data_IF_321105362679
#
_entry.id   IF_321105362679
#
_cell.length_a   1.000
_cell.length_b   1.000
_cell.length_c   1.000
_cell.angle_alpha   90.00
_cell.angle_beta   90.00
_cell.angle_gamma   90.00
#
_symmetry.space_group_name_H-M   'P 1'
#
loop_
_entity.id
_entity.type
_entity.pdbx_description
1 polymer ?
#
# COMPACT_ATOMS: atom_id res chain seq x y z
N UNK A 1 9.50 34.20 -16.66
CA UNK A 1 11.05 33.73 -17.04
C UNK A 1 11.58 33.47 -15.81
N UNK A 2 11.65 32.33 -15.44
CA UNK A 2 12.33 31.53 -14.02
C UNK A 2 13.97 32.41 -13.73
N UNK A 3 14.19 32.90 -12.72
CA UNK A 3 15.46 32.95 -12.38
C UNK A 3 16.83 31.82 -12.72
N UNK A 4 17.52 32.11 -13.24
CA UNK A 4 19.14 31.31 -13.33
C UNK A 4 19.34 30.54 -11.80
N UNK A 5 18.88 30.96 -10.94
CA UNK A 5 19.06 30.48 -9.26
C UNK A 5 17.89 29.39 -9.13
N UNK A 6 17.02 29.77 -9.05
CA UNK A 6 15.66 28.88 -9.50
C UNK A 6 15.80 27.88 -10.08
N UNK A 7 16.04 27.71 -11.34
CA UNK A 7 16.49 26.71 -12.50
C UNK A 7 17.10 25.81 -11.79
N UNK A 8 18.31 26.22 -11.20
CA UNK A 8 19.49 25.41 -10.81
C UNK A 8 18.95 24.40 -9.69
N UNK A 9 18.35 24.60 -9.05
CA UNK A 9 17.61 24.76 -7.41
C UNK A 9 16.81 23.77 -7.48
N UNK A 10 15.82 23.84 -8.78
CA UNK A 10 14.78 23.00 -9.30
C UNK A 10 15.63 21.78 -9.79
N UNK A 11 16.77 21.99 -10.63
CA UNK A 11 17.24 20.91 -11.07
C UNK A 11 17.88 20.17 -10.14
N UNK A 12 18.38 20.38 -9.05
CA UNK A 12 19.39 20.14 -7.68
C UNK A 12 18.79 19.38 -6.94
N UNK A 13 17.51 19.40 -7.10
CA UNK A 13 16.40 18.60 -6.20
C UNK A 13 15.93 17.55 -6.69
N UNK A 14 15.93 17.62 -8.63
CA UNK A 14 15.60 16.19 -9.16
C UNK A 14 16.55 14.59 -8.69
N UNK A 15 15.98 13.93 -8.38
CA UNK A 15 16.92 12.36 -8.23
C UNK A 15 17.36 11.97 -9.44
N UNK A 16 18.69 11.10 -9.30
CA UNK A 16 19.16 10.27 -10.65
C UNK A 16 17.67 9.80 -11.31
N UNK A 17 18.24 10.49 -12.99
CA UNK A 17 17.15 9.16 -13.95
C UNK A 17 15.42 10.33 -13.65
N UNK A 18 15.17 10.80 -12.82
CA UNK A 18 13.64 11.46 -13.14
C UNK A 18 13.58 12.10 -13.97
N UNK A 19 12.68 12.42 -14.88
CA UNK A 19 12.47 13.63 -16.06
C UNK A 19 12.54 14.84 -15.97
N UNK A 20 13.24 15.35 -16.30
CA UNK A 20 13.48 16.74 -16.36
C UNK A 20 12.55 17.69 -16.91
N UNK A 21 11.80 18.74 -16.29
CA UNK A 21 10.67 19.59 -16.60
C UNK A 21 11.12 20.29 -17.76
N UNK A 22 10.19 20.45 -18.57
CA UNK A 22 9.80 21.26 -19.79
C UNK A 22 10.29 22.52 -19.91
N UNK A 23 9.67 23.32 -18.64
CA UNK A 23 10.44 24.52 -18.47
C UNK A 23 11.85 24.66 -18.04
N UNK A 24 12.75 23.82 -17.43
CA UNK A 24 13.65 23.65 -17.33
C UNK A 24 14.81 23.39 -18.44
N UNK A 25 14.38 22.29 -18.92
CA UNK A 25 14.98 21.88 -20.85
C UNK A 25 14.96 23.22 -21.66
N UNK A 26 13.81 23.78 -21.72
CA UNK A 26 14.11 24.99 -22.27
C UNK A 26 14.56 26.07 -21.86
N UNK A 27 15.25 26.31 -20.47
CA UNK A 27 15.97 27.49 -20.02
C UNK A 27 17.70 27.07 -20.21
N UNK A 28 17.75 25.50 -20.18
CA UNK A 28 19.01 24.99 -20.39
C UNK A 28 19.14 24.74 -21.96
N UNK A 29 18.29 24.74 -22.75
CA UNK A 29 18.97 25.45 -24.30
C UNK A 29 19.24 26.79 -24.59
N UNK A 30 18.12 27.50 -23.99
CA UNK A 30 18.52 28.98 -24.06
C UNK A 30 20.05 29.49 -23.28
N UNK A 31 20.00 29.27 -22.02
CA UNK A 31 21.40 29.90 -20.94
C UNK A 31 22.27 29.15 -21.09
N UNK A 32 23.51 29.42 -21.84
CA UNK A 32 24.76 29.07 -21.90
C UNK A 32 25.58 28.77 -20.39
N UNK A 33 25.09 29.31 -19.68
CA UNK A 33 25.67 29.56 -17.73
C UNK A 33 25.11 28.31 -17.10
N UNK A 34 23.97 28.31 -17.01
CA UNK A 34 23.10 27.00 -16.75
C UNK A 34 23.41 25.80 -17.29
N UNK A 35 23.39 25.58 -18.82
CA UNK A 35 24.34 24.41 -19.50
C UNK A 35 25.27 24.05 -19.29
N UNK A 36 26.29 24.79 -18.97
CA UNK A 36 27.65 24.78 -18.26
C UNK A 36 28.18 23.60 -16.94
N UNK A 37 27.13 24.54 -16.14
CA UNK A 37 26.68 24.25 -14.77
C UNK A 37 26.50 22.47 -14.71
N UNK A 38 25.67 22.69 -15.30
CA UNK A 38 24.51 21.11 -15.59
C UNK A 38 25.48 20.38 -16.26
N UNK A 39 26.69 20.52 -17.08
CA UNK A 39 27.33 19.56 -17.86
C UNK A 39 28.52 19.57 -16.58
N UNK A 40 29.31 20.08 -15.75
CA UNK A 40 30.08 20.38 -15.34
C UNK A 40 29.56 19.50 -13.89
N UNK A 41 28.31 19.49 -13.50
CA UNK A 41 28.16 18.61 -12.34
C UNK A 41 28.14 17.31 -12.89
N UNK A 42 27.53 16.75 -14.13
CA UNK A 42 27.15 15.70 -14.34
C UNK A 42 29.00 14.79 -15.14
N UNK A 43 30.05 15.88 -15.24
CA UNK A 43 31.21 15.05 -15.35
C UNK A 43 31.95 14.89 -14.04
N UNK A 44 31.58 15.64 -12.79
CA UNK A 44 32.19 15.55 -11.63
C UNK A 44 31.24 14.56 -10.87
N UNK A 45 30.30 14.01 -11.11
CA UNK A 45 29.34 12.88 -11.00
C UNK A 45 29.87 11.54 -11.50
N UNK A 46 30.26 11.79 -12.89
CA UNK A 46 30.89 10.40 -13.59
C UNK A 46 32.35 10.31 -12.70
N UNK A 47 33.01 11.28 -12.65
CA UNK A 47 34.26 10.82 -12.31
C UNK A 47 34.30 10.69 -10.59
N UNK A 48 33.22 10.78 -9.79
CA UNK A 48 33.36 10.13 -8.60
C UNK A 48 32.38 8.66 -8.56
N UNK A 49 31.69 8.48 -9.25
CA UNK A 49 30.80 7.20 -9.77
C UNK A 49 31.50 6.48 -8.99
N UNK A 50 33.03 5.42 -9.67
CA UNK A 50 33.60 4.60 -9.93
C UNK A 50 34.44 4.03 -8.15
N UNK A 51 33.98 5.16 -7.29
CA UNK A 51 34.62 5.41 -5.88
C UNK A 51 33.55 4.98 -4.87
N UNK A 52 32.27 4.95 -5.47
CA UNK A 52 30.91 5.22 -4.42
C UNK A 52 30.42 3.85 -5.17
N UNK A 53 31.35 2.34 -5.19
CA UNK A 53 31.46 0.90 -5.18
C UNK A 53 32.52 0.49 -4.44
N UNK A 54 32.93 1.19 -3.83
CA UNK A 54 33.83 0.40 -2.64
C UNK A 54 32.69 -0.47 -1.50
N UNK A 55 32.73 -1.66 -1.82
CA UNK A 55 32.01 -2.65 -1.37
C UNK A 55 33.18 -2.47 0.09
N UNK A 56 32.43 -1.72 1.13
CA UNK A 56 32.57 -2.07 1.77
C UNK A 56 32.11 -3.62 2.66
N UNK A 57 33.27 -4.41 2.96
CA UNK A 57 32.50 -5.56 3.23
C UNK A 57 31.86 -5.41 4.62
N UNK A 58 30.90 -5.69 4.14
CA UNK A 58 29.33 -5.18 5.10
C UNK A 58 29.43 -6.89 5.53
N UNK A 59 29.73 -7.12 6.51
CA UNK A 59 29.38 -8.40 6.88
C UNK A 59 27.60 -8.99 6.62
N UNK A 60 27.84 -10.56 7.04
CA UNK A 60 26.20 -10.66 6.38
C UNK A 60 25.91 -10.75 7.31
N UNK A 61 26.17 -10.74 8.33
CA UNK A 61 25.59 -10.97 9.81
C UNK A 61 24.63 -9.38 10.53
N UNK A 62 25.90 -8.49 9.41
CA UNK A 62 24.97 -6.77 10.00
C UNK A 62 24.16 -6.51 9.23
N UNK A 63 23.86 -7.16 7.60
CA UNK A 63 22.72 -7.08 6.75
C UNK A 63 21.59 -7.65 7.30
N UNK A 64 21.87 -9.20 7.70
CA UNK A 64 20.86 -9.56 8.21
C UNK A 64 19.87 -9.38 9.92
N UNK A 65 21.07 -8.68 10.53
CA UNK A 65 20.51 -7.75 11.77
C UNK A 65 19.51 -6.78 11.26
N UNK A 66 20.11 -5.82 10.14
CA UNK A 66 19.31 -4.92 9.69
C UNK A 66 17.91 -5.16 8.87
N UNK A 67 17.99 -6.09 7.99
CA UNK A 67 16.68 -7.14 7.45
C UNK A 67 16.08 -7.40 8.57
N UNK A 68 16.10 -8.19 9.58
CA UNK A 68 15.43 -8.69 10.25
C UNK A 68 14.74 -7.44 11.29
N UNK A 69 15.50 -6.60 11.36
CA UNK A 69 14.93 -5.36 12.27
C UNK A 69 13.89 -4.87 11.51
N UNK A 70 13.88 -4.73 10.32
CA UNK A 70 12.76 -3.58 9.33
C UNK A 70 11.52 -4.64 8.64
N UNK A 71 11.81 -6.05 8.73
CA UNK A 71 10.69 -6.93 8.14
C UNK A 71 10.03 -7.20 9.51
N UNK A 72 10.66 -7.38 10.89
CA UNK A 72 9.56 -6.88 12.03
C UNK A 72 8.65 -5.78 12.21
N UNK A 73 9.48 -4.72 12.32
CA UNK A 73 8.47 -3.44 12.28
C UNK A 73 7.44 -3.03 11.00
N UNK A 74 7.57 -4.19 9.69
CA UNK A 74 6.66 -3.81 8.77
C UNK A 74 5.34 -5.21 9.29
N UNK A 75 6.26 -6.26 9.40
CA UNK A 75 5.03 -6.67 9.90
C UNK A 75 3.98 -6.83 11.43
N UNK A 76 4.55 -5.63 11.87
CA UNK A 76 3.85 -5.14 13.29
C UNK A 76 2.64 -4.97 13.07
N UNK A 77 2.43 -4.16 11.97
CA UNK A 77 1.03 -3.58 11.16
C UNK A 77 0.16 -3.90 10.09
N UNK A 78 -0.50 -5.49 10.62
CA UNK A 78 -2.19 -5.50 10.14
C UNK A 78 -1.96 -6.67 11.20
N UNK A 79 -2.55 -6.68 12.37
CA UNK A 79 -3.07 -7.81 13.31
C UNK A 79 -4.57 -7.69 12.58
N UNK A 80 -4.76 -8.95 11.19
CA UNK A 80 -6.15 -9.14 10.78
C UNK A 80 -7.09 -9.58 11.84
N UNK A 81 -8.00 -9.24 11.80
CA UNK A 81 -9.01 -9.74 13.00
C UNK A 81 -9.18 -11.38 12.49
N UNK A 82 -8.86 -12.16 13.68
CA UNK A 82 -8.97 -13.13 13.87
C UNK A 82 -10.23 -14.07 13.35
N UNK A 83 -10.13 -14.57 12.21
CA UNK A 83 -11.52 -15.61 11.50
C UNK A 83 -12.22 -15.78 12.69
N UNK A 84 -11.74 -16.38 13.56
CA UNK A 84 -12.92 -17.06 14.85
C UNK A 84 -14.11 -16.12 15.27
N UNK A 85 -13.16 -14.72 15.20
CA UNK A 85 -14.14 -13.46 15.47
C UNK A 85 -15.14 -13.07 14.79
N UNK A 86 -14.96 -13.48 13.35
CA UNK A 86 -15.57 -13.33 12.60
C UNK A 86 -16.78 -14.19 12.56
N UNK A 87 -16.16 -15.43 12.52
CA UNK A 87 -17.26 -16.03 12.31
C UNK A 87 -18.15 -16.42 13.79
N UNK A 88 -17.51 -15.93 15.02
CA UNK A 88 -18.29 -15.76 16.32
C UNK A 88 -19.71 -14.79 15.75
N UNK A 89 -19.50 -13.78 15.48
CA UNK A 89 -20.16 -12.70 14.85
C UNK A 89 -21.15 -13.26 13.93
N UNK A 90 -20.87 -14.39 13.16
CA UNK A 90 -22.08 -14.72 12.18
C UNK A 90 -22.56 -15.68 12.72
N UNK A 91 -22.35 -16.42 13.89
CA UNK A 91 -23.15 -17.32 14.54
C UNK A 91 -24.01 -16.29 15.57
N UNK A 92 -23.78 -15.41 15.85
CA UNK A 92 -24.00 -14.32 16.89
C UNK A 92 -25.29 -13.65 16.14
N UNK A 93 -25.20 -13.11 14.71
CA UNK A 93 -26.25 -12.68 13.72
C UNK A 93 -27.14 -13.52 13.85
N UNK A 94 -27.11 -14.76 13.45
CA UNK A 94 -28.19 -15.96 12.80
C UNK A 94 -29.14 -15.69 14.44
N UNK A 95 -27.75 -16.00 15.39
CA UNK A 95 -29.02 -16.29 16.75
C UNK A 95 -30.00 -15.63 16.78
N UNK A 96 -29.76 -14.03 16.80
CA UNK A 96 -30.15 -12.91 17.27
C UNK A 96 -31.19 -12.99 15.83
N UNK A 97 -31.43 -12.96 14.79
CA UNK A 97 -32.22 -13.18 13.89
C UNK A 97 -33.54 -14.23 14.20
N UNK A 98 -33.13 -14.88 14.91
CA UNK A 98 -33.81 -16.51 15.23
C UNK A 98 -34.73 -16.49 16.14
N UNK A 99 -33.77 -15.70 17.42
CA UNK A 99 -34.59 -14.93 18.42
C UNK A 99 -35.68 -14.09 18.06
N UNK A 100 -35.29 -12.72 17.37
CA UNK A 100 -36.20 -11.95 16.48
C UNK A 100 -37.30 -12.42 15.92
N UNK A 101 -37.14 -13.91 15.03
CA UNK A 101 -38.34 -14.38 14.55
C UNK A 101 -39.43 -14.86 15.48
N UNK A 102 -38.89 -15.83 16.58
CA UNK A 102 -39.47 -16.26 17.47
C UNK A 102 -40.12 -15.39 18.30
N UNK A 103 -39.81 -14.42 18.35
CA UNK A 103 -40.50 -13.42 19.74
C UNK A 103 -41.21 -12.29 18.81
N UNK A 104 -40.89 -12.30 17.01
CA UNK A 104 -42.10 -11.38 16.60
C UNK A 104 -43.56 -11.49 16.70
N UNK A 105 -44.40 -10.47 17.08
CA UNK A 105 -46.20 -10.63 17.45
C UNK A 105 -46.63 -11.41 16.05
N UNK A 106 -47.44 -11.87 16.17
CA UNK A 106 -48.23 -12.31 14.88
C UNK A 106 -49.59 -11.21 14.69
N UNK A 107 -49.09 -10.29 13.27
CA UNK A 107 -49.88 -8.95 13.24
C UNK A 107 -48.89 -8.11 12.91
N UNK A 108 -47.78 -7.97 12.65
CA UNK A 108 -46.68 -6.83 11.45
C UNK A 108 -47.55 -6.87 10.48
N UNK A 109 -47.62 -5.50 9.87
CA UNK A 109 -47.90 -4.72 8.74
C UNK A 109 -47.02 -5.63 7.53
N UNK A 110 -47.36 -6.28 6.77
CA UNK A 110 -46.69 -7.14 5.62
C UNK A 110 -45.75 -6.20 4.88
N UNK A 111 -46.11 -4.41 4.46
CA UNK A 111 -44.92 -3.61 4.23
C UNK A 111 -43.72 -3.36 5.03
N UNK A 112 -43.86 -3.30 6.76
CA UNK A 112 -42.94 -3.49 7.31
C UNK A 112 -42.03 -4.59 7.44
N UNK A 113 -42.68 -5.95 7.43
CA UNK A 113 -41.66 -7.24 7.14
C UNK A 113 -40.99 -7.45 5.87
N UNK A 114 -41.44 -6.55 4.84
CA UNK A 114 -40.83 -6.50 3.97
C UNK A 114 -39.50 -5.55 4.08
N UNK A 115 -39.75 -4.38 4.63
CA UNK A 115 -38.31 -3.65 4.66
C UNK A 115 -37.62 -4.06 5.37
N UNK A 116 -38.21 -5.09 7.03
CA UNK A 116 -36.96 -5.38 7.74
C UNK A 116 -36.15 -6.50 7.04
N UNK A 117 -37.09 -7.11 5.92
CA UNK A 117 -36.08 -7.87 5.17
C UNK A 117 -34.50 -7.79 4.46
N UNK A 118 -35.39 -6.01 3.58
CA UNK A 118 -34.56 -5.79 2.92
C UNK A 118 -33.22 -5.05 3.69
N UNK A 119 -33.14 -4.40 5.21
CA UNK A 119 -32.40 -4.27 5.66
C UNK A 119 -31.52 -5.38 6.36
N UNK A 120 -31.90 -6.39 6.42
CA UNK A 120 -31.14 -7.50 6.61
C UNK A 120 -30.35 -8.14 5.75
N UNK A 121 -30.89 -7.82 4.43
CA UNK A 121 -30.38 -8.48 3.21
C UNK A 121 -29.09 -7.60 3.23
N UNK A 122 -29.39 -6.23 3.22
CA UNK A 122 -27.85 -5.15 2.87
C UNK A 122 -26.94 -5.73 4.15
N UNK A 123 -27.47 -5.95 5.43
CA UNK A 123 -26.65 -5.90 6.55
C UNK A 123 -26.10 -7.30 6.03
N UNK A 124 -26.55 -8.34 6.09
CA UNK A 124 -25.22 -9.36 5.63
C UNK A 124 -24.86 -9.22 4.24
N UNK A 125 -24.99 -8.41 3.53
CA UNK A 125 -24.19 -7.97 2.18
C UNK A 125 -22.98 -7.92 2.70
N UNK A 126 -23.19 -6.31 3.66
CA UNK A 126 -22.17 -5.57 4.06
C UNK A 126 -20.84 -6.24 4.49
N UNK A 127 -22.19 -7.34 5.63
CA UNK A 127 -20.93 -7.97 6.69
C UNK A 127 -20.14 -9.17 5.94
N UNK A 128 -20.72 -9.78 4.60
CA UNK A 128 -19.71 -10.79 3.66
C UNK A 128 -18.89 -9.77 2.84
N UNK A 129 -19.37 -8.32 2.28
CA UNK A 129 -18.12 -8.17 1.60
C UNK A 129 -17.28 -7.40 2.96
N UNK A 130 -16.85 -6.95 3.83
CA UNK A 130 -16.17 -6.74 5.00
C UNK A 130 -15.47 -8.23 4.89
N UNK A 131 -16.26 -9.35 5.64
CA UNK A 131 -15.31 -10.39 5.45
C UNK A 131 -14.71 -11.02 4.79
N UNK A 132 -15.14 -10.91 3.16
CA UNK A 132 -14.51 -11.39 2.26
C UNK A 132 -12.93 -10.36 2.46
N UNK A 133 -13.22 -9.10 2.30
CA UNK A 133 -11.65 -7.85 2.19
C UNK A 133 -10.89 -7.89 3.37
N UNK A 134 -11.51 -8.35 4.97
CA UNK A 134 -10.34 -8.23 5.80
C UNK A 134 -9.82 -9.74 6.02
N UNK A 135 -10.02 -10.86 4.95
CA UNK A 135 -9.47 -11.92 5.23
C UNK A 135 -8.56 -12.53 3.42
N UNK A 136 -9.27 -11.33 2.95
CA UNK A 136 -8.68 -11.32 1.42
C UNK A 136 -6.83 -11.90 1.24
N UNK A 137 -6.55 -11.60 2.31
CA UNK A 137 -4.91 -11.92 2.66
C UNK A 137 -4.54 -13.24 2.44
N UNK A 138 -4.93 -14.03 3.39
CA UNK A 138 -5.28 -15.49 3.58
C UNK A 138 -5.77 -16.29 2.29
N UNK A 139 -6.76 -15.53 1.46
CA UNK A 139 -7.09 -16.21 0.28
C UNK A 139 -6.24 -16.69 -0.83
N UNK A 140 -5.47 -14.73 -0.85
CA UNK A 140 -4.29 -15.04 -1.44
C UNK A 140 -3.19 -15.75 -1.75
N UNK A 141 -2.84 -15.81 0.03
CA UNK A 141 -1.35 -16.39 0.33
C UNK A 141 -1.75 -17.80 0.42
N UNK A 142 -2.98 -18.47 0.56
CA UNK A 142 -3.54 -20.00 -0.07
C UNK A 142 -2.97 -20.43 -1.06
N UNK A 143 -3.82 -19.42 -2.46
CA UNK A 143 -3.60 -19.72 -3.75
C UNK A 143 -2.15 -19.36 -3.64
N UNK A 144 -1.23 -18.60 -3.71
CA UNK A 144 0.15 -18.61 -3.96
C UNK A 144 0.75 -20.38 -3.42
N UNK A 145 0.53 -20.75 -2.45
CA UNK A 145 0.84 -21.73 -1.60
C UNK A 145 0.72 -22.87 -2.34
N UNK A 146 -0.69 -23.21 -3.29
CA UNK A 146 -1.13 -24.53 -3.97
C UNK A 146 -0.38 -23.92 -4.76
N UNK A 147 0.20 -22.86 -5.93
CA UNK A 147 0.34 -22.62 -6.72
C UNK A 147 2.08 -23.22 -7.31
N UNK A 148 2.76 -22.79 -6.01
CA UNK A 148 3.89 -23.45 -5.89
C UNK A 148 4.19 -24.68 -4.92
N UNK A 149 3.58 -26.21 -5.59
CA UNK A 149 4.25 -26.92 -5.06
C UNK A 149 5.99 -27.12 -5.55
N UNK A 150 6.36 -26.95 -4.40
CA UNK A 150 7.80 -27.74 -4.05
C UNK A 150 8.74 -28.34 -5.41
N UNK A 151 9.40 -27.13 -5.89
CA UNK A 151 11.09 -27.83 -6.54
C UNK A 151 11.79 -27.67 -5.56
#
# INVERSE_FOLDING_TARGET
MKNCNDVMEEYLGLDKGQRIPLGITLHLLACKNCRTQVRLLRQAEKSTAPDSCRQTALDDAAILAVMNKITTKSDSQKNPISLSKWIAGGILMILLFIAYSVFAKPGTNHLMTVYTYIELAALITAYCALFIRSNMDFFVKKINSKISPTN
#
